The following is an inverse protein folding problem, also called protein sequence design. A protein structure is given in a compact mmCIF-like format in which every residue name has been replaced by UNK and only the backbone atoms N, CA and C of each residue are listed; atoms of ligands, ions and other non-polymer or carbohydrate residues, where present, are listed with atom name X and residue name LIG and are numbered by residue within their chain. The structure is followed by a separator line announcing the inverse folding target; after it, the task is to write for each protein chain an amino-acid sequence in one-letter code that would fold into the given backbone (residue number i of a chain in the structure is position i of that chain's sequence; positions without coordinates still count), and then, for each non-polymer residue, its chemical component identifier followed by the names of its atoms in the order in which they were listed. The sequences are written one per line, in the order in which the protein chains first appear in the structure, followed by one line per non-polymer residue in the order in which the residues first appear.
data_IF_228601519385
#
_entry.id   IF_228601519385
#
_cell.length_a   1.000
_cell.length_b   1.000
_cell.length_c   1.000
_cell.angle_alpha   90.00
_cell.angle_beta   90.00
_cell.angle_gamma   90.00
#
_symmetry.space_group_name_H-M   'P 1'
#
loop_
_entity.id
_entity.type
_entity.pdbx_description
1 polymer ?
#
# COMPACT_ATOMS: atom_id res chain seq x y z
N UNK A 1 -59.19 37.54 -21.45
CA UNK A 1 -58.37 36.58 -22.02
C UNK A 1 -58.60 35.49 -21.32
N UNK A 2 -58.58 34.53 -21.62
CA UNK A 2 -58.15 32.88 -21.72
C UNK A 2 -57.58 32.59 -20.30
N UNK A 3 -58.29 30.87 -19.27
CA UNK A 3 -58.58 30.42 -20.08
C UNK A 3 -59.01 29.53 -18.94
N UNK A 4 -60.48 29.03 -18.69
CA UNK A 4 -60.12 27.50 -18.27
C UNK A 4 -59.39 26.61 -17.42
N UNK A 5 -60.03 25.70 -16.44
CA UNK A 5 -61.73 24.83 -16.65
C UNK A 5 -61.17 23.58 -15.51
N UNK A 6 -62.12 23.28 -14.68
CA UNK A 6 -62.14 22.09 -14.12
C UNK A 6 -62.00 21.31 -15.02
N UNK A 7 -62.52 19.85 -13.86
CA UNK A 7 -61.64 18.02 -14.15
C UNK A 7 -60.33 17.53 -13.94
N UNK A 8 -60.30 16.33 -13.20
CA UNK A 8 -61.26 15.84 -12.37
C UNK A 8 -60.17 14.75 -11.56
N UNK A 9 -61.40 14.48 -10.60
CA UNK A 9 -61.36 13.51 -9.51
C UNK A 9 -61.85 12.23 -10.12
N UNK A 10 -61.09 11.64 -11.41
CA UNK A 10 -61.22 9.99 -11.57
C UNK A 10 -59.69 8.94 -11.26
N UNK A 11 -59.55 8.66 -10.22
CA UNK A 11 -58.13 7.82 -10.32
C UNK A 11 -57.53 7.13 -9.40
N UNK A 12 -58.58 7.47 -8.24
CA UNK A 12 -58.33 6.86 -6.81
C UNK A 12 -59.17 5.58 -6.72
N UNK A 13 -59.59 4.70 -7.11
CA UNK A 13 -60.17 3.69 -6.68
C UNK A 13 -60.37 2.82 -7.58
N UNK A 14 -59.65 1.36 -7.59
CA UNK A 14 -59.92 0.28 -8.71
C UNK A 14 -59.15 0.29 -9.48
N UNK A 15 -57.75 -0.44 -9.29
CA UNK A 15 -57.19 -1.51 -9.08
C UNK A 15 -56.53 -2.46 -8.57
N UNK A 16 -57.06 -2.52 -7.46
CA UNK A 16 -56.82 -3.20 -6.51
C UNK A 16 -57.56 -4.71 -6.63
N UNK A 17 -56.88 -5.75 -7.14
CA UNK A 17 -57.72 -7.13 -7.47
C UNK A 17 -57.46 -7.51 -8.93
N UNK A 18 -56.02 -7.47 -9.35
CA UNK A 18 -55.50 -8.52 -10.03
C UNK A 18 -54.24 -9.50 -9.55
N UNK A 19 -54.25 -9.96 -8.30
CA UNK A 19 -53.74 -11.13 -7.42
C UNK A 19 -54.33 -12.51 -8.42
N UNK A 20 -53.22 -12.73 -9.20
CA UNK A 20 -53.11 -14.05 -9.86
C UNK A 20 -52.39 -14.54 -10.48
N UNK A 21 -50.97 -14.86 -10.00
CA UNK A 21 -49.94 -15.43 -10.14
C UNK A 21 -48.86 -14.95 -11.23
N UNK A 22 -47.75 -14.45 -10.39
CA UNK A 22 -46.49 -14.49 -10.64
C UNK A 22 -45.21 -14.17 -9.20
N UNK A 23 -45.34 -15.36 -8.42
CA UNK A 23 -44.63 -15.53 -7.10
C UNK A 23 -43.12 -14.86 -8.22
N UNK A 24 -42.66 -13.38 -7.60
CA UNK A 24 -41.26 -12.88 -7.44
C UNK A 24 -40.63 -14.52 -7.86
N UNK A 25 -39.51 -14.68 -7.88
CA UNK A 25 -38.63 -15.95 -7.28
C UNK A 25 -38.25 -15.18 -6.28
N UNK A 26 -37.87 -16.04 -5.09
CA UNK A 26 -37.07 -15.28 -3.81
C UNK A 26 -35.88 -15.11 -4.74
N UNK A 27 -35.33 -13.76 -4.62
CA UNK A 27 -33.75 -13.72 -4.75
C UNK A 27 -33.65 -13.42 -3.37
N UNK A 28 -33.61 -14.66 -2.32
CA UNK A 28 -32.81 -15.07 -1.45
C UNK A 28 -31.40 -15.38 -1.61
N UNK A 29 -30.34 -14.49 -1.81
CA UNK A 29 -29.07 -14.70 -1.42
C UNK A 29 -28.20 -13.59 -1.77
N UNK A 30 -28.53 -12.46 -2.05
CA UNK A 30 -27.27 -11.55 -1.75
C UNK A 30 -27.03 -11.09 0.28
N UNK A 31 -26.68 -12.29 0.65
CA UNK A 31 -26.34 -11.95 1.70
C UNK A 31 -25.03 -11.81 1.84
N UNK A 32 -24.33 -10.43 1.93
CA UNK A 32 -23.04 -9.95 2.89
C UNK A 32 -22.66 -11.23 3.87
N UNK A 33 -22.72 -12.32 3.81
CA UNK A 33 -22.07 -13.61 4.68
C UNK A 33 -21.13 -14.01 4.37
N UNK A 34 -19.38 -13.53 5.53
CA UNK A 34 -18.51 -13.78 5.01
C UNK A 34 -18.21 -15.22 4.77
N UNK A 35 -17.87 -15.59 3.72
CA UNK A 35 -17.87 -16.82 3.10
C UNK A 35 -17.13 -17.94 4.42
N UNK A 36 -17.33 -18.73 4.57
CA UNK A 36 -16.61 -19.63 5.67
C UNK A 36 -15.89 -21.14 5.04
N UNK A 37 -14.50 -21.47 4.77
CA UNK A 37 -14.46 -22.41 4.31
C UNK A 37 -15.36 -23.86 4.80
N UNK A 38 -15.77 -24.38 3.85
CA UNK A 38 -16.30 -26.21 4.02
C UNK A 38 -14.92 -26.90 4.95
N UNK A 39 -15.75 -27.82 6.04
CA UNK A 39 -14.52 -28.63 6.74
C UNK A 39 -14.20 -29.62 6.08
N UNK A 40 -12.62 -29.54 5.17
CA UNK A 40 -11.97 -31.31 4.80
C UNK A 40 -11.18 -30.80 3.68
N UNK A 41 -11.65 -29.41 2.74
CA UNK A 41 -11.08 -29.36 1.32
C UNK A 41 -11.20 -28.20 1.45
N UNK A 42 -10.31 -27.32 0.93
CA UNK A 42 -9.75 -25.85 -0.24
C UNK A 42 -10.79 -26.29 -1.06
N UNK A 43 -11.60 -25.15 -1.08
CA UNK A 43 -12.55 -24.70 -2.36
C UNK A 43 -12.61 -23.08 -2.71
N UNK A 44 -12.28 -22.94 -3.53
CA UNK A 44 -12.31 -21.59 -4.09
C UNK A 44 -13.75 -20.90 -4.06
N UNK A 45 -14.13 -19.81 -3.55
CA UNK A 45 -15.59 -19.26 -3.56
C UNK A 45 -16.52 -19.02 -4.64
N UNK A 46 -17.48 -18.95 -5.47
CA UNK A 46 -17.74 -18.31 -6.35
C UNK A 46 -17.36 -16.92 -6.76
N UNK A 47 -16.57 -16.87 -8.31
CA UNK A 47 -16.10 -15.73 -8.51
C UNK A 47 -16.90 -14.72 -8.45
N UNK A 48 -16.25 -13.33 -7.72
CA UNK A 48 -17.19 -11.91 -8.34
C UNK A 48 -17.60 -11.85 -9.43
N UNK A 49 -18.73 -11.51 -9.71
CA UNK A 49 -19.32 -11.05 -10.92
C UNK A 49 -18.88 -9.78 -11.81
N UNK A 50 -18.11 -9.22 -10.91
CA UNK A 50 -17.56 -8.01 -10.96
C UNK A 50 -16.33 -7.96 -11.79
N UNK A 51 -16.19 -7.40 -13.28
CA UNK A 51 -15.04 -7.09 -13.76
C UNK A 51 -14.76 -5.76 -14.38
N UNK A 52 -13.60 -5.09 -13.47
CA UNK A 52 -13.74 -3.77 -14.34
C UNK A 52 -12.87 -4.22 -15.52
N UNK A 53 -13.21 -3.09 -16.58
CA UNK A 53 -11.93 -2.90 -17.30
C UNK A 53 -10.56 -2.14 -16.89
N UNK A 54 -10.07 -2.71 -17.03
CA UNK A 54 -8.55 -1.76 -16.64
C UNK A 54 -8.50 -0.66 -16.96
N UNK A 55 -8.21 -0.91 -18.98
CA UNK A 55 -8.01 0.01 -19.60
C UNK A 55 -9.12 1.26 -19.67
N UNK A 56 -10.04 0.76 -19.29
CA UNK A 56 -11.62 1.68 -19.62
C UNK A 56 -12.05 2.57 -18.41
N UNK A 57 -11.46 2.33 -17.24
CA UNK A 57 -11.60 2.54 -16.03
C UNK A 57 -11.08 3.71 -16.25
N UNK A 58 -11.70 5.35 -16.49
CA UNK A 58 -11.68 6.64 -16.54
C UNK A 58 -10.51 6.72 -15.00
N UNK A 59 -9.61 6.93 -14.81
CA UNK A 59 -8.65 7.64 -13.48
C UNK A 59 -8.92 9.05 -13.78
N UNK A 60 -10.34 9.76 -13.57
CA UNK A 60 -9.99 10.79 -13.75
C UNK A 60 -9.98 11.67 -12.11
N UNK A 61 -8.94 12.10 -12.61
CA UNK A 61 -8.38 13.21 -11.60
C UNK A 61 -8.37 14.37 -11.36
N UNK A 62 -9.60 14.79 -12.13
CA UNK A 62 -10.40 16.03 -12.07
C UNK A 62 -10.70 16.62 -11.25
N UNK A 63 -11.66 15.22 -10.52
CA UNK A 63 -12.52 15.85 -9.04
C UNK A 63 -11.58 15.69 -8.05
N UNK A 64 -10.64 15.68 -7.93
CA UNK A 64 -9.38 15.67 -7.17
C UNK A 64 -9.00 16.77 -6.28
N UNK A 65 -9.36 17.97 -5.59
CA UNK A 65 -8.93 18.98 -4.55
C UNK A 65 -7.37 18.94 -4.57
N UNK A 66 -6.33 19.28 -5.32
CA UNK A 66 -5.06 19.32 -5.41
C UNK A 66 -3.90 18.43 -4.72
N UNK A 67 -3.92 17.18 -4.86
CA UNK A 67 -2.93 16.21 -4.09
C UNK A 67 -2.39 15.67 -5.67
N UNK A 68 -0.76 15.75 -5.78
CA UNK A 68 -0.21 14.66 -6.48
C UNK A 68 -0.36 13.20 -6.13
N UNK A 69 0.50 12.80 -6.80
CA UNK A 69 0.30 11.31 -6.82
C UNK A 69 0.45 9.95 -7.66
N UNK A 70 0.15 8.69 -7.66
CA UNK A 70 -0.40 7.62 -8.37
C UNK A 70 -1.57 7.02 -7.73
N UNK A 71 -2.42 7.01 -9.54
CA UNK A 71 -3.69 6.26 -9.30
C UNK A 71 -3.62 4.73 -9.64
N UNK A 72 -4.16 4.24 -9.29
CA UNK A 72 -3.75 2.63 -9.82
C UNK A 72 -4.77 1.69 -9.32
N UNK A 73 -5.43 1.36 -10.60
CA UNK A 73 -6.17 -0.13 -10.28
C UNK A 73 -6.03 -1.03 -10.88
N UNK A 74 -6.28 -2.19 -10.59
CA UNK A 74 -5.70 -3.58 -10.80
C UNK A 74 -7.11 -4.74 -10.33
N UNK A 75 -6.43 -6.11 -11.03
CA UNK A 75 -7.51 -7.19 -11.33
C UNK A 75 -7.17 -8.72 -11.15
N UNK A 76 -7.18 -9.44 -10.31
CA UNK A 76 -7.00 -10.74 -10.62
C UNK A 76 -7.40 -11.15 -11.35
N UNK A 77 -6.88 -12.29 -12.20
CA UNK A 77 -6.62 -13.26 -12.87
C UNK A 77 -7.80 -13.99 -12.59
N UNK A 78 -8.77 -15.20 -13.70
CA UNK A 78 -10.11 -15.40 -13.63
C UNK A 78 -9.68 -17.04 -12.53
N UNK A 79 -8.62 -17.37 -12.93
CA UNK A 79 -8.40 -18.57 -11.97
C UNK A 79 -8.27 -18.69 -10.51
N UNK A 80 -7.83 -17.31 -9.80
CA UNK A 80 -7.89 -16.48 -8.25
C UNK A 80 -9.03 -16.40 -7.63
N UNK A 81 -10.05 -16.45 -8.25
CA UNK A 81 -11.05 -15.98 -7.61
C UNK A 81 -11.47 -15.10 -6.37
N UNK A 82 -11.62 -14.06 -7.20
CA UNK A 82 -10.71 -12.81 -6.59
C UNK A 82 -12.17 -12.00 -5.70
N UNK A 83 -12.20 -11.15 -4.41
CA UNK A 83 -12.72 -10.16 -3.73
C UNK A 83 -13.33 -9.13 -5.33
N UNK A 84 -14.52 -8.58 -5.18
CA UNK A 84 -14.76 -7.07 -5.55
C UNK A 84 -13.95 -6.47 -5.43
N UNK A 85 -13.44 -5.90 -4.62
CA UNK A 85 -12.22 -4.77 -4.27
C UNK A 85 -11.02 -5.38 -4.69
N UNK A 86 -10.85 -6.82 -5.29
CA UNK A 86 -9.12 -7.45 -4.97
C UNK A 86 -7.90 -7.28 -4.21
N UNK A 87 -8.83 -7.47 -3.02
CA UNK A 87 -7.95 -7.58 -1.40
C UNK A 87 -7.88 -8.94 -1.08
N UNK A 88 -8.22 -9.63 -1.68
CA UNK A 88 -8.27 -11.22 -1.56
C UNK A 88 -8.22 -12.24 -2.89
N UNK A 89 -7.56 -13.41 -2.63
CA UNK A 89 -7.34 -13.68 -3.94
C UNK A 89 -7.14 -15.21 -3.30
N UNK A 90 -7.89 -16.46 -4.06
CA UNK A 90 -7.75 -17.98 -4.04
C UNK A 90 -7.35 -18.82 -5.09
N UNK A 91 -6.18 -19.31 -4.71
CA UNK A 91 -5.12 -20.24 -5.62
C UNK A 91 -5.11 -21.35 -5.13
N UNK A 92 -5.19 -22.36 -5.61
CA UNK A 92 -5.38 -23.21 -5.78
C UNK A 92 -3.25 -24.18 -5.63
N UNK A 93 -2.89 -24.86 -5.22
CA UNK A 93 -1.61 -25.42 -5.36
C UNK A 93 -1.14 -25.39 -6.80
N UNK A 94 -0.23 -24.76 -6.73
CA UNK A 94 0.60 -25.11 -8.31
C UNK A 94 0.33 -23.92 -8.98
N UNK A 95 -0.99 -23.22 -9.12
CA UNK A 95 -1.04 -21.79 -9.49
C UNK A 95 -0.23 -20.50 -9.68
N UNK A 96 -0.54 -19.66 -10.69
CA UNK A 96 0.87 -18.41 -10.33
C UNK A 96 0.05 -17.70 -10.10
N UNK A 97 -0.06 -16.75 -9.15
CA UNK A 97 -0.69 -15.47 -8.33
C UNK A 97 -0.53 -14.31 -9.75
N UNK A 98 -1.52 -14.16 -10.65
CA UNK A 98 -0.94 -13.24 -11.62
C UNK A 98 -2.16 -11.97 -11.80
N UNK A 99 -1.64 -10.63 -11.38
CA UNK A 99 -2.48 -9.28 -11.37
C UNK A 99 -2.17 -8.55 -12.39
N UNK A 100 -3.34 -8.04 -12.89
CA UNK A 100 -3.24 -6.65 -13.90
C UNK A 100 -3.34 -5.96 -13.10
N UNK A 101 -2.62 -4.63 -13.34
CA UNK A 101 -2.67 -3.45 -13.01
C UNK A 101 -2.64 -2.31 -13.75
N UNK A 102 -2.74 -1.10 -13.76
CA UNK A 102 -2.56 0.17 -14.20
C UNK A 102 -2.22 1.28 -13.40
N UNK A 103 -1.37 1.90 -13.46
CA UNK A 103 -0.61 2.93 -12.91
C UNK A 103 -0.83 4.09 -13.32
N UNK A 104 -1.28 5.30 -13.02
CA UNK A 104 -1.58 6.70 -13.59
C UNK A 104 -0.48 7.74 -12.45
N UNK A 105 -0.21 8.65 -12.59
CA UNK A 105 0.86 9.81 -12.42
C UNK A 105 0.18 10.98 -12.71
N UNK A 106 -0.50 11.96 -12.03
CA UNK A 106 -1.17 12.93 -11.46
C UNK A 106 -0.77 14.33 -10.55
N UNK A 107 -0.74 15.24 -11.14
CA UNK A 107 -0.42 16.36 -10.33
C UNK A 107 1.53 16.61 -10.70
N UNK A 108 2.26 15.88 -11.23
CA UNK A 108 3.82 16.27 -11.53
C UNK A 108 3.88 16.12 -12.77
N UNK A 109 4.84 17.17 -12.91
CA UNK A 109 5.18 17.33 -14.49
C UNK A 109 5.98 16.70 -15.25
N UNK A 110 7.21 15.89 -14.34
CA UNK A 110 8.08 15.32 -14.89
C UNK A 110 8.13 13.81 -14.25
N UNK A 111 8.80 12.94 -15.49
CA UNK A 111 8.70 11.15 -15.41
C UNK A 111 9.58 10.70 -14.64
N UNK A 112 8.59 9.72 -13.55
CA UNK A 112 9.60 9.47 -11.93
C UNK A 112 9.83 7.94 -12.67
N UNK A 113 10.82 7.76 -11.96
CA UNK A 113 11.12 6.07 -12.32
C UNK A 113 11.01 5.66 -10.73
N UNK A 114 10.32 4.46 -11.05
CA UNK A 114 9.89 3.62 -9.62
C UNK A 114 10.20 2.24 -9.78
N UNK A 115 10.59 1.41 -8.64
CA UNK A 115 10.90 0.04 -8.47
C UNK A 115 10.32 -0.57 -7.38
N UNK A 116 9.60 -1.51 -7.98
CA UNK A 116 8.38 -2.62 -7.59
C UNK A 116 9.13 -3.36 -7.08
N UNK A 117 8.32 -3.91 -5.29
CA UNK A 117 9.04 -5.03 -4.60
C UNK A 117 7.77 -6.06 -4.16
N UNK A 118 8.13 -7.26 -4.22
CA UNK A 118 7.34 -7.97 -3.35
C UNK A 118 7.11 -8.69 -2.22
N UNK A 119 6.45 -8.23 -1.22
CA UNK A 119 6.82 -9.11 0.05
C UNK A 119 5.45 -10.58 0.06
N UNK A 120 5.74 -11.46 0.48
CA UNK A 120 4.93 -12.65 1.24
C UNK A 120 5.22 -12.72 2.53
N UNK A 121 4.70 -12.29 3.60
CA UNK A 121 4.68 -12.47 4.73
C UNK A 121 5.62 -11.72 5.00
N UNK A 122 6.09 -10.80 4.60
CA UNK A 122 6.98 -9.45 4.87
C UNK A 122 8.42 -9.83 4.13
N UNK A 123 8.50 -10.79 3.79
CA UNK A 123 9.35 -11.42 2.77
C UNK A 123 9.84 -11.54 1.36
N UNK A 124 10.75 -10.21 0.72
CA UNK A 124 10.83 -10.81 -0.92
C UNK A 124 10.81 -11.34 -1.06
N UNK A 125 9.72 -11.62 -2.12
CA UNK A 125 9.51 -13.05 -2.96
C UNK A 125 9.75 -12.52 -4.79
N UNK A 126 10.55 -13.35 -5.19
CA UNK A 126 10.57 -13.51 -6.66
C UNK A 126 9.41 -13.00 -6.91
N UNK A 127 9.13 -12.68 -8.21
CA UNK A 127 8.37 -12.14 -9.25
C UNK A 127 8.52 -11.32 -10.72
N UNK A 128 7.44 -11.52 -11.44
CA UNK A 128 7.53 -11.05 -13.05
C UNK A 128 6.80 -9.76 -13.20
N UNK A 129 7.50 -8.78 -13.12
CA UNK A 129 7.04 -7.23 -13.75
C UNK A 129 7.01 -7.48 -15.79
N UNK A 130 5.78 -7.46 -16.47
CA UNK A 130 5.53 -7.49 -17.71
C UNK A 130 4.61 -6.15 -18.13
N UNK A 131 5.23 -5.56 -19.15
CA UNK A 131 4.78 -4.31 -19.09
C UNK A 131 3.86 -4.48 -20.37
N UNK A 132 2.62 -4.14 -20.19
CA UNK A 132 1.56 -3.94 -21.21
C UNK A 132 0.82 -2.53 -21.66
N UNK A 133 1.09 -2.77 -23.62
CA UNK A 133 1.05 -1.78 -24.38
C UNK A 133 -0.34 -1.02 -24.60
N UNK A 134 -1.22 -2.47 -24.65
CA UNK A 134 -2.50 -2.23 -25.48
C UNK A 134 -3.79 -3.34 -24.60
N UNK A 135 -4.81 -2.88 -24.69
CA UNK A 135 -6.03 -3.51 -24.25
C UNK A 135 -5.67 -5.13 -23.96
N UNK A 136 -5.44 -5.42 -25.30
CA UNK A 136 -5.59 -7.22 -25.94
C UNK A 136 -4.27 -7.38 -25.40
N UNK A 137 -3.11 -6.75 -24.86
CA UNK A 137 -1.58 -7.11 -24.86
C UNK A 137 -1.41 -7.90 -23.76
N UNK A 138 -2.50 -7.85 -22.48
CA UNK A 138 -2.33 -8.73 -21.85
C UNK A 138 -1.94 -10.41 -21.92
N UNK A 139 -0.88 -10.99 -21.29
CA UNK A 139 -0.39 -12.27 -21.90
C UNK A 139 -1.25 -13.34 -21.39
N UNK A 140 -1.82 -14.46 -22.38
CA UNK A 140 -3.05 -14.91 -21.36
C UNK A 140 -1.64 -16.35 -20.98
N UNK A 141 -2.54 -17.24 -19.62
CA UNK A 141 -2.36 -18.10 -19.06
C UNK A 141 -0.76 -18.78 -19.39
N UNK A 142 -1.20 -19.39 -20.91
CA UNK A 142 -0.02 -20.33 -21.70
C UNK A 142 1.05 -19.67 -21.83
N UNK A 143 0.57 -18.08 -22.19
CA UNK A 143 2.01 -17.15 -22.19
C UNK A 143 2.67 -17.16 -20.69
N UNK A 144 2.00 -16.88 -19.93
CA UNK A 144 2.85 -17.03 -18.51
C UNK A 144 3.38 -18.03 -18.05
N UNK A 145 2.82 -19.58 -18.07
CA UNK A 145 3.46 -20.51 -18.58
C UNK A 145 5.00 -21.21 -18.95
N UNK A 146 4.79 -20.41 -20.15
CA UNK A 146 5.86 -20.72 -20.95
C UNK A 146 6.94 -19.69 -21.19
N UNK A 147 7.01 -18.29 -19.95
CA UNK A 147 7.40 -17.22 -19.97
C UNK A 147 8.83 -17.89 -19.07
N UNK A 148 9.81 -17.51 -20.24
CA UNK A 148 11.73 -18.08 -20.21
C UNK A 148 12.23 -16.58 -19.24
N UNK A 149 13.24 -17.06 -19.08
CA UNK A 149 14.00 -16.13 -18.30
C UNK A 149 13.79 -16.02 -16.59
N UNK A 150 14.51 -15.40 -15.34
CA UNK A 150 14.52 -15.66 -14.22
C UNK A 150 13.35 -14.79 -13.55
N UNK A 151 12.40 -15.19 -12.53
CA UNK A 151 12.18 -13.78 -11.31
C UNK A 151 12.96 -13.17 -11.06
N UNK A 152 12.39 -12.12 -10.07
CA UNK A 152 13.80 -10.89 -9.52
C UNK A 152 12.83 -10.47 -8.50
N UNK A 153 13.39 -10.41 -7.41
CA UNK A 153 12.82 -9.44 -6.37
C UNK A 153 12.69 -8.13 -6.36
N UNK A 154 13.14 -7.56 -7.51
CA UNK A 154 12.56 -5.95 -7.84
C UNK A 154 12.54 -6.06 -9.05
N UNK A 155 11.35 -4.99 -9.39
CA UNK A 155 11.43 -4.21 -11.40
C UNK A 155 11.32 -3.17 -11.24
N UNK A 156 12.21 -2.26 -11.72
CA UNK A 156 12.07 -0.77 -12.27
C UNK A 156 11.07 -0.80 -13.51
N UNK A 157 10.18 0.60 -13.46
CA UNK A 157 9.73 1.03 -13.91
C UNK A 157 8.82 2.46 -14.34
N UNK A 158 9.10 3.19 -15.58
CA UNK A 158 9.34 4.52 -15.80
C UNK A 158 7.29 5.25 -15.76
N UNK A 159 7.24 5.99 -14.87
CA UNK A 159 5.84 6.90 -14.78
C UNK A 159 5.52 8.11 -15.42
N UNK A 160 5.25 8.08 -16.62
CA UNK A 160 5.08 9.37 -17.40
C UNK A 160 3.77 10.39 -16.59
N UNK A 161 3.93 11.28 -16.31
CA UNK A 161 2.50 11.98 -16.80
C UNK A 161 1.58 12.30 -17.76
N UNK A 162 0.11 12.21 -17.51
CA UNK A 162 -0.62 11.49 -18.43
C UNK A 162 -0.35 10.14 -19.67
N UNK A 163 -0.04 9.74 -18.63
CA UNK A 163 0.09 8.37 -19.45
C UNK A 163 0.12 7.04 -18.74
N UNK A 164 -0.96 6.53 -18.58
CA UNK A 164 -0.85 5.22 -17.52
C UNK A 164 0.11 3.89 -18.11
N UNK A 165 1.02 3.34 -17.17
CA UNK A 165 1.91 2.45 -17.07
C UNK A 165 0.97 1.17 -16.81
N UNK A 166 0.68 0.25 -17.51
CA UNK A 166 0.09 -0.78 -17.47
C UNK A 166 0.99 -2.30 -17.43
N UNK A 167 0.61 -3.30 -16.63
CA UNK A 167 1.54 -4.22 -16.42
C UNK A 167 0.63 -5.44 -15.59
N UNK A 168 1.53 -6.76 -16.01
CA UNK A 168 1.04 -8.12 -15.59
C UNK A 168 1.75 -8.13 -14.56
N UNK A 169 1.66 -8.54 -13.03
CA UNK A 169 2.12 -8.86 -12.21
C UNK A 169 2.41 -10.70 -11.91
N UNK A 170 3.44 -11.41 -12.22
CA UNK A 170 3.13 -12.30 -12.19
C UNK A 170 3.95 -13.35 -10.88
N UNK A 171 3.28 -13.42 -9.79
CA UNK A 171 4.83 -14.47 -8.57
C UNK A 171 4.25 -16.20 -9.29
N UNK A 172 5.42 -16.96 -9.08
CA UNK A 172 5.10 -18.19 -9.38
C UNK A 172 4.63 -18.62 -8.08
N UNK A 173 4.28 -19.97 -8.15
CA UNK A 173 3.41 -20.93 -6.89
C UNK A 173 4.93 -21.40 -5.93
N UNK A 174 6.02 -21.21 -6.45
CA UNK A 174 6.85 -21.72 -4.75
C UNK A 174 7.57 -20.33 -4.17
N UNK A 175 6.79 -19.28 -4.58
CA UNK A 175 6.98 -17.75 -3.77
C UNK A 175 6.04 -18.06 -2.69
N UNK A 176 5.33 -19.15 -2.04
CA UNK A 176 4.09 -19.06 -1.30
C UNK A 176 4.87 -19.51 0.14
N UNK A 177 5.61 -20.38 0.17
CA UNK A 177 6.69 -21.56 0.85
C UNK A 177 5.36 -22.51 1.12
N UNK A 178 4.57 -22.48 1.32
CA UNK A 178 3.20 -23.84 2.26
C UNK A 178 2.10 -23.63 1.56
N UNK A 179 0.98 -24.22 2.30
CA UNK A 179 -0.39 -23.62 1.89
C UNK A 179 -1.04 -23.15 2.87
N UNK A 180 -1.51 -22.20 3.24
CA UNK A 180 -2.38 -21.22 3.84
C UNK A 180 -2.88 -20.13 3.60
N UNK A 181 -3.03 -19.05 4.13
CA UNK A 181 -3.40 -17.74 4.22
C UNK A 181 -2.14 -16.90 4.05
N UNK A 182 -1.71 -16.25 3.17
CA UNK A 182 -0.24 -15.18 3.28
C UNK A 182 -0.97 -13.73 3.10
N UNK A 183 0.18 -13.41 3.73
CA UNK A 183 0.03 -11.35 3.66
C UNK A 183 0.66 -11.01 2.17
N UNK A 184 -0.15 -10.73 1.03
CA UNK A 184 1.18 -9.98 -0.18
C UNK A 184 0.88 -8.63 -0.19
N UNK A 185 2.41 -8.59 -0.46
CA UNK A 185 2.24 -6.95 -0.09
C UNK A 185 3.69 -6.32 -1.84
N UNK A 186 2.51 -5.67 -2.61
CA UNK A 186 2.86 -4.36 -3.49
C UNK A 186 3.92 -3.70 -2.85
N UNK A 187 4.92 -2.92 -3.23
CA UNK A 187 5.69 -1.81 -2.85
C UNK A 187 6.58 -1.33 -3.94
N UNK A 188 5.78 0.18 -4.41
CA UNK A 188 6.27 0.58 -5.36
C UNK A 188 7.34 2.06 -4.49
N UNK A 189 8.27 1.63 -4.74
CA UNK A 189 9.58 2.96 -4.24
C UNK A 189 9.48 3.88 -5.33
N UNK A 190 9.56 5.54 -5.50
CA UNK A 190 10.18 6.53 -6.14
C UNK A 190 11.56 6.42 -6.07
N UNK A 191 12.59 5.82 -7.12
CA UNK A 191 13.93 6.43 -7.35
C UNK A 191 14.35 8.16 -7.12
N UNK A 192 14.66 8.34 -6.18
CA UNK A 192 15.26 9.98 -6.02
C UNK A 192 16.47 9.74 -5.91
N UNK A 193 17.23 11.19 -7.09
CA UNK A 193 18.31 12.12 -7.22
C UNK A 193 18.48 12.83 -5.60
N UNK A 194 19.97 12.78 -5.08
CA UNK A 194 19.62 13.70 -3.55
C UNK A 194 19.24 15.06 -4.47
N UNK A 195 19.03 16.14 -3.56
CA UNK A 195 19.32 17.21 -4.48
C UNK A 195 19.85 18.20 -3.58
N UNK A 196 20.71 18.85 -4.51
CA UNK A 196 21.56 20.17 -3.95
C UNK A 196 21.26 21.34 -3.79
N UNK A 197 19.74 21.72 -3.94
CA UNK A 197 18.82 22.71 -3.37
C UNK A 197 18.30 22.21 -1.47
N UNK A 198 18.41 22.79 -0.92
CA UNK A 198 18.54 22.63 0.35
C UNK A 198 16.82 22.47 0.74
N UNK A 199 15.76 22.22 0.43
CA UNK A 199 14.53 21.58 0.18
C UNK A 199 13.94 20.64 0.54
N UNK A 200 13.73 20.24 1.37
CA UNK A 200 13.31 18.67 1.46
C UNK A 200 12.02 18.06 0.38
N UNK A 201 12.75 17.19 0.31
CA UNK A 201 11.42 16.43 -0.72
C UNK A 201 10.44 15.91 -0.38
N UNK A 202 9.17 16.21 0.14
CA UNK A 202 8.03 15.67 0.38
C UNK A 202 7.30 15.24 -0.52
N UNK A 203 7.69 15.38 -1.97
CA UNK A 203 7.53 14.86 -2.86
C UNK A 203 7.65 13.18 -3.42
N UNK A 204 7.81 12.39 -1.95
CA UNK A 204 8.55 10.70 -2.31
C UNK A 204 6.98 10.57 -2.31
N UNK A 205 7.26 9.79 -3.44
CA UNK A 205 5.64 8.33 -3.74
C UNK A 205 6.16 7.50 -3.51
N UNK A 206 5.72 6.71 -2.03
CA UNK A 206 5.57 5.25 -1.55
C UNK A 206 4.16 4.68 -2.08
N UNK A 207 3.99 4.13 -3.12
CA UNK A 207 2.79 3.61 -3.16
C UNK A 207 3.15 2.20 -2.47
N UNK A 208 1.93 1.36 -1.71
CA UNK A 208 1.57 0.10 -0.99
C UNK A 208 0.22 -0.75 -1.29
N UNK A 209 0.14 -1.49 -2.25
CA UNK A 209 -1.08 -2.28 -1.83
C UNK A 209 -0.76 -3.88 -0.87
N UNK A 210 -1.72 -3.95 0.05
CA UNK A 210 -1.91 -4.79 0.44
C UNK A 210 -3.15 -5.97 0.33
N UNK A 211 -2.96 -7.45 0.25
CA UNK A 211 -3.77 -8.04 -0.31
C UNK A 211 -3.48 -9.31 0.54
N UNK A 212 -4.46 -10.44 0.85
CA UNK A 212 -4.53 -12.02 1.18
C UNK A 212 -4.89 -12.90 0.59
N UNK A 213 -4.14 -13.99 0.24
CA UNK A 213 -3.94 -14.97 -0.56
C UNK A 213 -3.84 -16.19 0.08
N UNK A 214 -5.13 -17.14 -0.35
CA UNK A 214 -5.29 -18.16 0.04
C UNK A 214 -4.76 -19.11 -0.74
N UNK A 215 -3.61 -19.60 -0.26
CA UNK A 215 -2.76 -20.72 -0.97
C UNK A 215 -3.34 -22.00 -0.70
N UNK A 216 -4.10 -22.92 -1.25
CA UNK A 216 -4.33 -23.92 -0.89
C UNK A 216 -5.00 -24.40 0.36
N UNK A 217 -5.28 -23.47 1.41
CA UNK A 217 -5.69 -23.14 3.01
C UNK A 217 -6.18 -21.77 3.72
N UNK A 218 -6.51 -21.55 4.53
CA UNK A 218 -7.59 -20.31 4.90
C UNK A 218 -6.59 -20.16 6.37
N UNK A 219 -6.06 -20.48 6.75
CA UNK A 219 -5.42 -20.76 8.18
C UNK A 219 -3.85 -19.88 8.01
N UNK A 220 -3.69 -18.80 9.01
CA UNK A 220 -2.69 -17.98 8.77
C UNK A 220 -1.73 -18.71 9.48
N UNK A 221 -0.90 -19.04 8.59
CA UNK A 221 0.41 -19.26 9.74
C UNK A 221 0.42 -18.21 10.83
N UNK A 222 1.31 -18.55 12.14
CA UNK A 222 1.46 -17.22 13.15
C UNK A 222 2.65 -16.37 12.32
N UNK A 223 1.71 -14.68 12.26
CA UNK A 223 2.79 -13.75 12.22
C UNK A 223 4.19 -14.07 12.27
N UNK A 224 4.74 -12.87 11.70
CA UNK A 224 6.66 -13.25 11.93
C UNK A 224 6.50 -12.21 13.98
N UNK A 225 7.56 -13.14 14.35
CA UNK A 225 7.43 -12.82 15.86
C UNK A 225 7.11 -11.76 16.16
N UNK A 226 6.12 -11.36 16.86
CA UNK A 226 5.58 -10.00 17.65
C UNK A 226 7.16 -9.13 18.38
N UNK A 227 7.82 -8.48 17.67
CA UNK A 227 8.53 -7.40 18.27
C UNK A 227 7.37 -6.25 19.16
N UNK A 228 8.49 -6.22 20.25
CA UNK A 228 7.26 -5.55 21.35
C UNK A 228 7.07 -4.07 20.61
N UNK A 229 5.68 -3.46 21.61
CA UNK A 229 5.28 -2.23 21.10
C UNK A 229 6.74 -1.26 21.39
N UNK A 230 6.63 -0.75 20.02
CA UNK A 230 7.73 0.61 20.02
C UNK A 230 7.57 1.77 20.94
N UNK A 231 7.53 2.34 21.85
CA UNK A 231 7.50 3.05 22.80
C UNK A 231 6.84 4.24 22.53
N UNK A 232 5.67 4.85 23.24
CA UNK A 232 5.21 6.13 22.94
C UNK A 232 6.03 7.02 23.32
N UNK A 233 6.34 8.48 23.14
CA UNK A 233 7.40 9.40 23.41
C UNK A 233 7.08 10.59 22.96
N UNK A 234 7.20 11.53 23.88
CA UNK A 234 6.57 13.22 23.07
C UNK A 234 7.24 13.24 22.04
N UNK A 235 6.53 14.21 21.63
CA UNK A 235 7.23 14.88 19.83
C UNK A 235 8.47 15.24 20.17
N UNK A 236 9.78 15.14 19.92
CA UNK A 236 11.04 15.48 20.22
C UNK A 236 10.79 17.23 19.95
N UNK A 237 10.41 17.66 18.93
CA UNK A 237 10.83 18.89 18.38
C UNK A 237 9.88 19.04 17.67
N UNK A 238 9.59 20.61 17.09
CA UNK A 238 8.96 21.30 16.35
C UNK A 238 8.93 21.08 14.52
N UNK A 239 10.06 20.68 14.51
CA UNK A 239 10.53 20.48 12.85
C UNK A 239 10.02 19.27 12.66
N UNK A 240 10.19 17.60 13.72
CA UNK A 240 9.51 16.50 13.36
C UNK A 240 8.33 16.72 13.48
N UNK A 241 7.17 17.23 14.91
CA UNK A 241 5.98 17.27 14.31
C UNK A 241 5.21 18.03 13.18
N UNK A 242 6.12 18.93 12.66
CA UNK A 242 5.66 19.22 11.37
C UNK A 242 6.01 18.11 10.03
N UNK A 243 6.76 17.58 9.95
CA UNK A 243 6.96 16.64 9.00
C UNK A 243 5.68 15.63 9.40
N UNK A 244 5.93 15.12 10.54
CA UNK A 244 4.92 14.37 10.62
C UNK A 244 3.18 14.53 10.44
N UNK A 245 2.87 15.67 10.43
CA UNK A 245 1.47 16.20 9.75
C UNK A 245 2.17 16.32 8.17
N UNK A 246 2.95 16.79 7.23
CA UNK A 246 3.31 16.91 5.82
C UNK A 246 3.31 15.56 5.27
N UNK A 247 3.74 14.55 6.01
CA UNK A 247 4.02 13.03 5.43
C UNK A 247 2.78 12.23 6.03
N UNK A 248 1.91 12.45 6.27
CA UNK A 248 0.59 11.67 7.04
C UNK A 248 1.10 10.60 7.85
N UNK A 249 1.85 11.27 8.91
CA UNK A 249 1.88 10.43 9.93
C UNK A 249 3.27 9.48 10.19
N UNK A 250 4.12 9.64 9.31
CA UNK A 250 5.75 8.69 9.44
C UNK A 250 6.53 9.61 9.48
N UNK A 251 7.70 9.83 9.57
CA UNK A 251 8.56 10.44 9.32
C UNK A 251 9.95 9.37 10.02
N UNK A 252 11.34 9.75 8.94
CA UNK A 252 12.65 9.05 9.24
C UNK A 252 13.40 10.14 9.13
N UNK A 253 13.60 10.47 10.85
CA UNK A 253 14.86 11.90 11.35
C UNK A 253 16.22 11.05 11.30
N UNK A 254 17.14 12.13 10.53
CA UNK A 254 18.54 11.61 10.35
C UNK A 254 18.59 11.51 11.95
N UNK A 255 20.23 10.89 11.92
CA UNK A 255 21.07 10.38 12.96
C UNK A 255 21.46 12.12 13.61
N UNK A 256 21.17 12.44 14.98
CA UNK A 256 21.28 13.61 15.57
C UNK A 256 22.70 14.36 15.52
N UNK A 257 23.69 13.60 15.42
CA UNK A 257 25.01 13.47 15.20
C UNK A 257 25.71 14.11 13.60
N UNK A 258 25.09 13.49 12.63
CA UNK A 258 25.04 13.91 11.31
C UNK A 258 24.27 15.18 11.13
N UNK A 259 22.96 15.72 11.80
CA UNK A 259 21.86 16.74 11.18
C UNK A 259 20.96 16.68 12.34
N UNK A 260 21.25 17.76 13.65
CA UNK A 260 20.35 17.72 14.33
C UNK A 260 19.13 19.12 13.84
N UNK A 261 18.17 17.94 13.90
CA UNK A 261 17.09 18.85 14.00
C UNK A 261 16.44 20.67 14.59
N UNK A 262 16.89 20.07 15.92
CA UNK A 262 16.67 21.35 16.27
C UNK A 262 16.97 22.85 16.54
N UNK A 263 18.36 22.88 15.73
CA UNK A 263 19.10 23.50 15.52
C UNK A 263 18.59 24.32 14.15
N UNK A 264 17.85 23.76 13.23
CA UNK A 264 17.36 23.71 12.28
C UNK A 264 15.95 25.31 12.19
N UNK A 265 15.77 25.51 13.09
CA UNK A 265 14.95 26.51 13.29
C UNK A 265 13.45 26.59 12.48
N UNK A 266 13.23 25.98 11.89
CA UNK A 266 12.35 25.86 10.30
C UNK A 266 12.33 25.07 9.40
N UNK A 267 11.20 23.84 9.43
CA UNK A 267 11.25 23.10 8.51
C UNK A 267 12.19 22.93 7.07
N UNK A 268 11.59 23.85 6.65
CA UNK A 268 12.27 24.10 5.26
C UNK A 268 13.32 24.61 4.87
N UNK A 269 14.58 24.74 6.03
CA UNK A 269 15.64 25.21 6.30
C UNK A 269 16.58 22.82 6.23
N UNK A 270 15.66 22.44 6.56
CA UNK A 270 15.99 20.96 6.71
C UNK A 270 16.52 20.30 5.20
N UNK A 271 18.04 20.11 5.86
CA UNK A 271 18.70 19.62 4.58
C UNK A 271 18.26 17.73 4.03
N UNK A 272 17.11 17.59 4.53
CA UNK A 272 16.62 16.12 4.57
C UNK A 272 16.60 15.26 3.46
N UNK A 273 16.70 16.43 1.94
CA UNK A 273 16.85 15.99 0.87
C UNK A 273 18.47 15.38 0.22
N UNK A 274 19.10 16.21 1.18
CA UNK A 274 21.08 16.29 0.67
C UNK A 274 21.59 14.81 1.08
N UNK A 275 22.59 14.32 0.46
CA UNK A 275 23.37 13.12 1.10
C UNK A 275 24.26 13.85 2.56
N UNK A 276 23.70 12.98 3.32
CA UNK A 276 24.77 13.06 4.66
C UNK A 276 26.08 12.06 4.79
N UNK A 277 27.01 12.87 4.73
CA UNK A 277 28.15 11.81 4.37
C UNK A 277 28.55 11.19 6.49
N UNK A 278 28.78 10.24 6.93
CA UNK A 278 29.45 9.58 7.63
C UNK A 278 30.59 8.45 7.55
N UNK A 279 31.14 8.89 8.62
CA UNK A 279 32.55 7.78 8.48
C UNK A 279 32.03 6.38 9.25
N UNK A 280 31.04 6.28 9.74
CA UNK A 280 30.54 5.39 10.71
C UNK A 280 30.05 3.94 9.78
N UNK A 281 30.74 2.57 10.04
CA UNK A 281 30.13 1.56 9.23
C UNK A 281 28.61 1.26 9.46
N UNK A 282 27.93 1.77 10.81
CA UNK A 282 26.54 1.20 11.48
C UNK A 282 26.23 2.68 11.95
N UNK A 283 25.13 2.40 11.81
CA UNK A 283 24.37 4.36 12.06
C UNK A 283 22.82 3.64 12.33
N UNK A 284 22.93 4.60 13.31
CA UNK A 284 20.89 3.97 13.98
C UNK A 284 20.27 5.38 13.50
N UNK A 285 19.36 4.96 13.08
CA UNK A 285 18.16 5.91 12.60
C UNK A 285 17.48 5.51 13.26
N UNK A 286 16.09 6.95 13.36
CA UNK A 286 14.95 6.49 13.97
C UNK A 286 13.50 7.39 13.23
N UNK A 287 12.61 6.09 13.06
CA UNK A 287 11.30 6.55 12.87
C UNK A 287 10.34 7.31 13.73
N UNK A 288 10.05 7.99 13.38
CA UNK A 288 8.68 8.41 14.27
C UNK A 288 7.33 8.26 13.35
N UNK A 289 6.00 7.90 14.66
CA UNK A 289 4.84 7.55 14.02
C UNK A 289 3.58 8.02 14.31
N UNK A 290 2.95 8.25 13.93
CA UNK A 290 1.69 8.76 14.98
C UNK A 290 1.75 7.93 15.94
N UNK A 291 0.97 8.08 17.25
CA UNK A 291 0.91 6.92 18.58
C UNK A 291 -0.43 7.57 18.89
N UNK A 292 -1.24 8.37 18.32
CA UNK A 292 -3.15 8.33 18.43
C UNK A 292 -3.61 9.21 17.08
N UNK A 293 -5.27 8.45 17.33
CA UNK A 293 -6.25 9.34 17.18
C UNK A 293 -6.29 10.01 15.62
N UNK A 294 -5.83 9.09 14.58
CA UNK A 294 -6.17 9.75 13.63
C UNK A 294 -7.55 8.62 12.76
N UNK A 295 -8.71 8.98 12.53
CA UNK A 295 -10.11 8.26 12.89
C UNK A 295 -10.27 6.96 11.59
N UNK A 296 -8.77 6.82 10.50
CA UNK A 296 -8.92 5.83 9.96
C UNK A 296 -7.63 4.73 10.24
N UNK A 297 -7.33 4.73 11.29
CA UNK A 297 -6.08 3.90 11.97
C UNK A 297 -6.64 3.01 12.84
N UNK A 298 -7.55 2.30 13.06
CA UNK A 298 -8.06 0.98 14.47
C UNK A 298 -7.12 0.29 13.58
N UNK A 299 -6.35 -0.40 14.59
CA UNK A 299 -5.61 -1.85 14.12
C UNK A 299 -4.03 -1.79 14.27
N UNK A 300 -3.75 -2.73 13.84
CA UNK A 300 -1.84 -3.20 14.24
C UNK A 300 -1.18 -2.17 12.56
N UNK A 301 -0.25 -1.80 12.87
CA UNK A 301 0.31 -1.09 12.10
C UNK A 301 1.75 -1.83 11.65
N UNK A 302 2.45 -2.38 10.62
CA UNK A 302 4.02 -2.71 10.60
C UNK A 302 4.54 -1.91 9.39
N UNK A 303 5.44 -1.53 10.09
CA UNK A 303 6.79 -0.81 9.51
C UNK A 303 7.80 -1.11 9.36
N UNK A 304 8.39 -1.05 8.17
CA UNK A 304 9.29 -1.61 7.52
C UNK A 304 10.21 -0.64 6.85
N UNK A 305 11.49 -0.69 7.44
CA UNK A 305 12.29 0.47 6.62
C UNK A 305 13.46 -0.56 5.38
N UNK A 306 13.13 0.33 4.12
CA UNK A 306 13.90 0.09 3.26
C UNK A 306 15.27 0.82 3.01
N UNK A 307 16.33 0.09 2.37
CA UNK A 307 17.36 0.38 2.18
C UNK A 307 17.43 -0.01 0.64
N UNK A 308 17.29 1.21 -0.17
CA UNK A 308 16.92 1.20 -1.54
C UNK A 308 16.09 0.51 -1.26
N UNK A 309 16.44 -0.29 -2.80
CA UNK A 309 15.19 -1.66 -2.45
C UNK A 309 14.85 -2.35 -1.60
N UNK A 310 15.78 -3.08 -1.05
CA UNK A 310 15.92 -3.95 -0.03
C UNK A 310 15.44 -3.79 1.37
N UNK A 311 14.25 -4.43 1.93
CA UNK A 311 13.57 -4.24 3.36
C UNK A 311 14.42 -4.66 4.46
N UNK A 312 14.57 -4.12 5.13
CA UNK A 312 15.26 -4.57 6.26
C UNK A 312 14.25 -5.27 7.74
N UNK A 313 13.80 -6.45 6.78
CA UNK A 313 12.77 -7.48 7.14
C UNK A 313 12.92 -8.28 9.03
N UNK A 314 14.53 -8.22 9.65
CA UNK A 314 15.13 -8.19 10.74
C UNK A 314 14.71 -7.32 11.72
N UNK A 315 14.61 -5.78 11.21
CA UNK A 315 14.28 -4.67 12.18
C UNK A 315 12.52 -4.06 11.64
N UNK A 316 11.58 -4.95 11.59
CA UNK A 316 10.18 -4.62 11.37
C UNK A 316 9.68 -4.43 12.24
N UNK A 317 9.11 -3.29 12.70
CA UNK A 317 8.48 -2.93 14.06
C UNK A 317 7.09 -3.30 13.65
N UNK A 318 6.49 -4.06 14.25
CA UNK A 318 4.80 -3.81 14.66
C UNK A 318 4.16 -3.54 16.04
N UNK A 319 3.35 -2.20 15.81
CA UNK A 319 2.86 -1.46 16.90
C UNK A 319 1.00 -0.98 16.67
N UNK A 320 0.43 -1.13 17.77
CA UNK A 320 -1.25 -1.42 18.04
C UNK A 320 -1.14 0.45 18.07
N UNK A 321 -2.40 0.40 17.13
CA UNK A 321 -2.91 1.71 17.57
C UNK A 321 -3.83 1.57 18.26
N UNK A 322 -3.97 2.05 20.04
CA UNK A 322 -4.94 1.25 20.59
C UNK A 322 -5.59 2.80 20.59
N UNK A 323 -7.27 2.84 20.49
CA UNK A 323 -7.89 4.32 20.71
C UNK A 323 -7.48 4.33 22.15
N UNK A 324 -7.02 5.86 22.40
CA UNK A 324 -6.73 6.37 24.13
C UNK A 324 -8.12 6.07 25.17
N UNK A 325 -8.29 6.34 26.01
CA UNK A 325 -9.13 6.00 26.95
C UNK A 325 -9.71 7.39 26.37
N UNK A 326 -11.09 7.80 26.41
CA UNK A 326 -11.42 9.49 26.27
C UNK A 326 -11.37 10.02 27.68
N UNK A 327 -10.66 9.95 28.65
CA UNK A 327 -10.56 10.26 29.80
C UNK A 327 -9.06 10.59 29.79
N UNK A 328 -8.10 10.04 29.19
CA UNK A 328 -6.59 10.89 28.71
C UNK A 328 -6.62 11.91 27.85
N UNK A 329 -6.62 12.95 28.72
CA UNK A 329 -6.35 14.17 28.81
C UNK A 329 -4.67 14.59 28.58
N UNK A 330 -4.56 13.89 27.85
CA UNK A 330 -2.83 14.33 27.22
C UNK A 330 -3.04 15.55 26.12
N UNK A 331 -2.94 16.80 26.35
CA UNK A 331 -3.08 17.75 25.48
C UNK A 331 -2.04 17.66 24.65
N UNK A 332 -0.77 16.91 24.84
CA UNK A 332 0.23 17.01 24.28
C UNK A 332 -0.08 15.60 22.51
N UNK A 333 0.16 15.60 22.05
CA UNK A 333 0.04 14.67 20.93
C UNK A 333 1.48 14.18 21.22
N UNK A 334 1.64 12.41 21.02
CA UNK A 334 2.78 11.80 21.09
C UNK A 334 2.88 10.48 19.94
N UNK A 335 4.44 10.06 19.57
CA UNK A 335 4.70 9.40 18.52
C UNK A 335 5.01 8.13 19.45
N UNK A 336 5.00 7.02 18.37
CA UNK A 336 6.03 5.68 18.33
C UNK A 336 7.11 6.23 17.60
N UNK A 337 8.15 6.06 18.66
CA UNK A 337 9.56 5.55 18.39
C UNK A 337 10.42 4.32 17.90
N UNK A 338 10.39 4.58 16.26
CA UNK A 338 11.06 3.30 16.04
C UNK A 338 12.24 3.43 15.74
N UNK A 339 12.89 2.82 16.29
CA UNK A 339 14.81 2.34 15.67
C UNK A 339 15.00 1.33 15.27
N UNK A 340 16.42 1.70 13.73
CA UNK A 340 16.74 1.36 13.07
C UNK A 340 18.00 0.85 13.24
N UNK A 341 19.14 -0.12 12.56
CA UNK A 341 20.27 -0.14 12.75
C UNK A 341 20.53 -0.02 11.29
N UNK A 342 21.57 0.54 10.84
CA UNK A 342 21.65 0.63 9.43
C UNK A 342 23.30 0.07 9.32
N UNK A 343 23.62 -0.87 8.25
CA UNK A 343 25.07 -1.08 7.95
C UNK A 343 25.77 -0.90 6.83
N UNK A 344 26.62 0.20 7.12
CA UNK A 344 26.99 1.24 5.69
C UNK A 344 28.16 0.27 5.56
N UNK A 345 27.90 -0.97 4.55
CA UNK A 345 29.35 -1.21 4.20
C UNK A 345 30.32 -0.88 3.09
N UNK A 346 29.73 -0.43 2.43
CA UNK A 346 30.44 0.52 1.31
C UNK A 346 30.33 1.73 1.33
N UNK A 347 30.39 2.38 0.28
CA UNK A 347 30.53 3.59 -0.29
C UNK A 347 29.36 4.32 -0.94
N UNK A 348 28.55 3.30 -1.11
CA UNK A 348 27.22 3.52 -2.20
C UNK A 348 26.37 4.66 -1.39
N UNK A 349 25.91 5.10 -2.42
CA UNK A 349 24.52 5.91 -1.89
C UNK A 349 23.38 5.19 -1.55
N UNK A 350 23.29 5.42 -0.17
CA UNK A 350 22.12 4.46 0.83
C UNK A 350 20.58 5.20 0.93
N UNK A 351 19.40 4.80 0.22
CA UNK A 351 17.98 5.89 -0.20
C UNK A 351 17.30 5.01 0.96
N UNK A 352 16.82 5.75 2.08
CA UNK A 352 16.34 4.81 3.40
C UNK A 352 14.72 5.70 3.30
N UNK A 353 14.07 4.59 3.04
CA UNK A 353 12.27 5.01 3.28
C UNK A 353 11.64 3.92 4.04
N UNK A 354 11.28 5.00 5.05
CA UNK A 354 10.41 4.24 5.95
C UNK A 354 8.47 4.25 5.80
N UNK A 355 8.40 2.82 5.20
CA UNK A 355 6.79 2.37 4.82
C UNK A 355 6.13 2.35 6.06
N UNK A 356 5.11 2.60 6.60
CA UNK A 356 4.06 2.10 7.00
C UNK A 356 3.03 1.21 6.47
N UNK A 357 2.74 0.39 7.07
CA UNK A 357 1.25 -0.50 6.49
C UNK A 357 0.12 -0.80 7.34
N UNK A 358 -1.37 -1.50 6.76
CA UNK A 358 -2.23 -1.97 8.16
C UNK A 358 -1.36 -3.24 8.18
N UNK A 359 -2.21 -3.94 9.11
CA UNK A 359 -2.23 -5.04 9.55
C UNK A 359 -2.58 -6.57 8.61
N UNK A 360 -2.10 -7.20 8.38
CA UNK A 360 -2.37 -8.31 7.35
C UNK A 360 -3.48 -9.63 8.01
N UNK A 361 -3.48 -9.46 9.34
CA UNK A 361 -3.83 -10.44 9.84
C UNK A 361 -5.35 -10.38 10.38
N UNK A 362 -5.86 -9.35 10.28
CA UNK A 362 -7.56 -9.03 9.73
C UNK A 362 -8.12 -9.50 8.88
N UNK A 363 -9.02 -9.79 8.70
CA UNK A 363 -10.09 -10.21 7.34
C UNK A 363 -10.40 -9.46 6.98
N UNK A 364 -9.63 -9.44 5.43
CA UNK A 364 -9.55 -7.82 4.96
C UNK A 364 -11.01 -7.68 4.07
N UNK A 365 -11.78 -8.79 3.95
CA UNK A 365 -12.87 -8.99 3.22
C UNK A 365 -14.44 -7.69 3.94
N UNK A 366 -13.87 -7.40 4.77
CA UNK A 366 -14.75 -6.15 6.08
C UNK A 366 -14.34 -5.23 5.32
N UNK A 367 -13.28 -4.54 4.63
CA UNK A 367 -13.00 -3.14 5.20
C UNK A 367 -13.10 -2.75 3.64
N UNK A 368 -14.47 -1.67 3.71
CA UNK A 368 -15.24 -0.93 2.58
C UNK A 368 -14.34 0.31 2.13
N UNK A 369 -13.17 0.32 2.39
CA UNK A 369 -12.14 1.28 1.73
C UNK A 369 -10.73 -0.06 1.24
N UNK A 370 -10.30 0.15 0.09
CA UNK A 370 -9.29 -0.61 0.13
C UNK A 370 -8.65 0.22 1.04
N UNK A 371 -7.68 -0.42 1.83
CA UNK A 371 -6.46 0.62 2.52
C UNK A 371 -5.18 0.42 1.47
N UNK A 372 -5.72 1.51 0.14
CA UNK A 372 -4.73 2.01 -0.75
C UNK A 372 -4.26 3.34 -0.11
N UNK A 373 -3.95 3.51 1.25
CA UNK A 373 -3.43 4.50 1.56
C UNK A 373 -1.68 5.06 1.23
N UNK A 374 -2.03 5.77 -0.01
CA UNK A 374 -0.51 6.73 -0.26
C UNK A 374 0.10 6.68 1.16
N UNK A 375 1.09 6.21 1.84
CA UNK A 375 2.01 7.11 2.97
C UNK A 375 2.79 7.65 2.02
N UNK A 376 2.36 8.66 1.86
CA UNK A 376 4.76 9.63 1.72
C UNK A 376 4.85 9.50 2.57
N UNK A 377 6.35 8.85 2.41
CA UNK A 377 7.55 8.75 3.38
C UNK A 377 8.61 9.93 2.98
N UNK A 378 9.24 10.36 3.98
CA UNK A 378 10.55 10.84 3.23
C UNK A 378 11.72 10.17 2.66
N UNK A 379 12.42 10.23 1.76
CA UNK A 379 13.95 9.92 1.37
C UNK A 379 15.30 10.10 2.27
N UNK A 380 15.65 9.65 3.45
CA UNK A 380 16.35 10.13 3.69
C UNK A 380 18.08 9.41 2.93
N UNK A 381 18.88 10.01 2.32
CA UNK A 381 19.91 9.36 1.92
C UNK A 381 21.38 9.78 3.00
N UNK A 382 22.05 8.50 3.02
CA UNK A 382 23.11 8.41 4.04
C UNK A 382 24.08 7.86 2.74
N UNK A 383 25.64 8.21 2.79
CA UNK A 383 26.78 7.60 2.36
C UNK A 383 27.93 7.64 2.89
N UNK A 384 28.53 6.39 3.18
CA UNK A 384 29.69 6.45 3.97
C UNK A 384 31.03 6.68 2.97
N UNK A 385 32.00 7.57 3.83
CA UNK A 385 32.91 8.02 3.57
C UNK A 385 34.22 7.85 4.33
N UNK A 386 34.89 7.33 3.50
CA UNK A 386 36.64 7.05 3.88
C UNK A 386 36.97 7.87 5.15
N UNK A 387 37.65 7.51 5.67
CA UNK A 387 38.41 9.06 7.14
C UNK A 387 39.74 9.00 6.29
N UNK A 388 39.73 10.08 5.54
CA UNK A 388 40.55 11.18 4.45
C UNK A 388 42.24 10.10 5.45
N UNK A 389 42.94 9.21 5.07
CA UNK A 389 44.17 9.41 5.21
C UNK A 389 45.21 10.18 5.25
N UNK A 390 45.03 11.18 6.44
CA UNK A 390 46.17 12.48 6.69
C UNK A 390 47.40 11.90 7.06
#
# INVERSE_FOLDING_TARGET
MHCVGALNLSALLLILLALAGCKPADSSADGDEPWTQPEGEFVKPPPSSERRDIFEDEIDAEDMPVQRGILSTSQGRPHMHSTELQTAHWLFPDEYFVLDARHGLFGYEETRTMTMVVLIDFEPRPFRLVPVEAPDGYPSMEDVHSFSGPYATEATYELTPGKPFNYTLVIPPDSFGGTGAHDLRIVHLQQFAPSGEARPKIDSLVKSRAMTVYYGGAEFDSGPPYSPDAPLVPIPNETTRHYLFSLHGVFLAPPEHLLDLDQLGHPSEARLADVLETTDSQISVTGYAWGSNYPSEEGQNYYLLFDNETPLTQQAHITTTEPQPSDVETDEPVVRQLDFEINLDDEQLHSLVLVQFPSPFERMDHLRSPIAASINSQVLFLQRTHPDVE
#
